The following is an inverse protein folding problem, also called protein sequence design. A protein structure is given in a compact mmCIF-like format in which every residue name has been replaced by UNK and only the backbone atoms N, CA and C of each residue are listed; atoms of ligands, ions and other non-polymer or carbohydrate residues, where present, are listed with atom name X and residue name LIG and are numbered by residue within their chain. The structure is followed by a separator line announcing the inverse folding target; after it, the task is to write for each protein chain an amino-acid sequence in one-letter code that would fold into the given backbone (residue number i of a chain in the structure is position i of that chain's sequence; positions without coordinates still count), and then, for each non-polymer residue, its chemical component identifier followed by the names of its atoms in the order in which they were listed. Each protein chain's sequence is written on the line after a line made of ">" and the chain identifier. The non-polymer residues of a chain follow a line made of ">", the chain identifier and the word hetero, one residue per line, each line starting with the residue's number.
data_IF_554317896197
#
_entry.id   IF_554317896197
#
_cell.length_a   1.000
_cell.length_b   1.000
_cell.length_c   1.000
_cell.angle_alpha   90.00
_cell.angle_beta   90.00
_cell.angle_gamma   90.00
#
_symmetry.space_group_name_H-M   'P 1'
#
loop_
_entity.id
_entity.type
_entity.pdbx_description
1 polymer ?
#
# COMPACT_ATOMS: atom_id res chain seq x y z
N UNK A 1 0.31 9.30 -3.36
CA UNK A 1 1.20 10.17 -2.44
C UNK A 1 1.09 11.39 -2.03
N UNK A 2 1.52 11.80 -1.67
CA UNK A 2 1.41 13.52 -0.89
C UNK A 2 3.20 14.07 -0.94
N UNK A 3 3.52 15.19 -1.44
CA UNK A 3 4.78 15.07 -0.34
C UNK A 3 5.03 17.32 -0.36
N UNK A 4 5.11 17.58 0.50
CA UNK A 4 5.62 18.54 1.19
C UNK A 4 7.33 19.29 1.18
N UNK A 5 7.53 20.34 0.55
CA UNK A 5 8.82 20.84 1.59
C UNK A 5 8.67 21.21 2.95
N UNK A 6 9.88 20.61 3.79
CA UNK A 6 9.56 20.85 5.36
C UNK A 6 11.06 21.46 5.87
N UNK A 7 12.53 21.44 4.85
CA UNK A 7 13.46 22.18 5.36
C UNK A 7 15.06 21.62 4.37
N UNK A 8 15.97 21.31 5.42
CA UNK A 8 17.12 21.16 4.71
C UNK A 8 18.11 19.64 4.69
N UNK A 9 17.90 19.12 3.56
CA UNK A 9 19.01 17.95 3.91
C UNK A 9 19.84 17.93 2.57
N UNK A 10 21.14 17.13 3.16
CA UNK A 10 22.70 16.97 1.95
C UNK A 10 21.75 16.66 0.80
N UNK A 11 20.86 16.14 0.06
CA UNK A 11 20.35 15.67 -0.85
C UNK A 11 20.05 16.66 -1.69
N UNK A 12 20.37 17.97 -2.29
CA UNK A 12 20.23 18.93 -2.53
C UNK A 12 19.49 20.12 -2.24
N UNK A 13 19.94 20.17 -0.75
CA UNK A 13 19.34 21.25 0.17
C UNK A 13 18.11 21.25 0.64
N UNK A 14 16.90 20.00 -0.18
CA UNK A 14 15.49 20.54 0.18
C UNK A 14 15.34 18.86 0.65
N UNK A 15 14.53 18.87 1.74
CA UNK A 15 13.82 18.03 2.26
C UNK A 15 12.31 17.65 2.35
N UNK A 16 12.04 16.47 2.19
CA UNK A 16 10.85 16.34 2.01
C UNK A 16 10.04 15.46 3.17
N UNK A 17 8.71 15.94 3.89
CA UNK A 17 7.89 14.52 3.97
C UNK A 17 7.26 14.28 3.12
N UNK A 18 6.90 12.91 3.01
CA UNK A 18 6.50 12.21 2.17
C UNK A 18 5.28 11.31 2.41
N UNK A 19 4.09 11.80 2.67
CA UNK A 19 2.96 10.64 3.16
C UNK A 19 2.40 9.62 1.71
N UNK A 20 3.14 8.18 1.77
CA UNK A 20 2.73 7.43 0.98
C UNK A 20 1.38 6.42 1.79
N UNK A 21 0.16 6.53 0.94
CA UNK A 21 -0.82 5.14 1.05
C UNK A 21 -1.29 4.33 0.19
N UNK A 22 -1.03 2.66 0.57
CA UNK A 22 -1.08 1.75 0.39
C UNK A 22 -2.53 1.15 0.07
N UNK A 23 -3.09 0.62 -0.77
CA UNK A 23 -4.60 0.02 -0.73
C UNK A 23 -3.94 -1.64 -1.03
N UNK A 24 -5.19 -2.51 -1.19
CA UNK A 24 -5.38 -3.69 -1.89
C UNK A 24 -6.36 -3.76 -2.37
N UNK A 25 -6.54 -4.31 -3.59
CA UNK A 25 -7.61 -4.91 -4.49
C UNK A 25 -7.49 -6.19 -4.43
N UNK A 26 -8.11 -6.82 -4.94
CA UNK A 26 -8.31 -8.82 -5.18
C UNK A 26 -8.52 -8.62 -6.59
N UNK A 27 -7.41 -9.10 -7.53
CA UNK A 27 -7.26 -9.30 -9.49
C UNK A 27 -8.30 -10.46 -9.27
N UNK A 28 -7.79 -11.95 -8.36
CA UNK A 28 -8.46 -13.05 -8.84
C UNK A 28 -8.34 -13.84 -7.51
N UNK A 29 -9.63 -14.09 -7.43
CA UNK A 29 -9.74 -15.51 -6.50
C UNK A 29 -10.19 -16.68 -6.83
N UNK A 30 -9.80 -17.84 -6.12
CA UNK A 30 -10.37 -18.86 -6.58
C UNK A 30 -11.56 -19.44 -6.53
N UNK A 31 -12.47 -19.58 -7.29
CA UNK A 31 -13.79 -19.84 -6.71
C UNK A 31 -14.22 -20.78 -5.67
N UNK A 32 -13.15 -21.69 -5.27
CA UNK A 32 -13.42 -22.51 -4.10
C UNK A 32 -13.31 -21.83 -2.97
N UNK A 33 -12.24 -20.75 -3.10
CA UNK A 33 -11.87 -20.05 -1.72
C UNK A 33 -13.07 -19.14 -1.56
N UNK A 34 -13.69 -18.27 -3.00
CA UNK A 34 -14.80 -17.58 -2.91
C UNK A 34 -15.91 -18.09 -2.34
N UNK A 35 -16.17 -19.31 -2.40
CA UNK A 35 -17.07 -20.09 -2.08
C UNK A 35 -17.29 -19.95 -0.01
N UNK A 36 -15.76 -20.61 0.08
CA UNK A 36 -15.77 -20.35 2.01
C UNK A 36 -16.57 -18.86 2.44
N UNK A 37 -16.60 -17.97 1.69
CA UNK A 37 -16.98 -16.98 2.17
C UNK A 37 -18.60 -16.40 2.05
N UNK A 38 -19.24 -16.99 0.77
CA UNK A 38 -20.12 -16.50 0.26
C UNK A 38 -21.43 -16.57 0.72
N UNK A 39 -21.79 -17.07 2.43
CA UNK A 39 -22.49 -16.70 2.85
C UNK A 39 -22.64 -16.03 4.69
N UNK A 40 -21.05 -15.58 4.61
CA UNK A 40 -20.79 -14.96 5.76
C UNK A 40 -20.78 -13.14 5.78
N UNK A 41 -21.24 -12.63 6.40
CA UNK A 41 -21.60 -11.50 6.87
C UNK A 41 -20.06 -10.54 6.03
N UNK A 42 -20.75 -9.21 5.85
CA UNK A 42 -19.60 -8.17 5.07
C UNK A 42 -18.57 -7.58 6.43
N UNK A 43 -17.38 -7.35 5.91
CA UNK A 43 -16.65 -6.78 7.37
C UNK A 43 -17.55 -5.54 7.57
N UNK A 44 -17.00 -5.43 8.89
CA UNK A 44 -17.71 -4.40 9.66
C UNK A 44 -16.65 -3.07 9.51
N UNK A 45 -16.91 -1.91 9.82
CA UNK A 45 -16.40 -0.91 8.99
C UNK A 45 -14.71 -0.94 9.71
N UNK A 46 -14.77 -1.50 11.64
CA UNK A 46 -13.20 -1.27 12.05
C UNK A 46 -12.67 -3.32 11.76
N UNK A 47 -11.30 -3.52 11.56
CA UNK A 47 -11.44 -5.17 11.06
C UNK A 47 -11.07 -5.59 12.68
N UNK A 48 -12.23 -6.85 12.03
CA UNK A 48 -12.37 -7.71 12.91
C UNK A 48 -10.95 -8.21 14.05
N UNK A 49 -11.24 -8.88 14.94
CA UNK A 49 -10.53 -8.91 15.84
C UNK A 49 -9.81 -10.24 16.09
N UNK A 50 -10.54 -11.11 15.41
CA UNK A 50 -10.30 -12.48 15.16
C UNK A 50 -10.65 -13.14 13.51
N UNK A 51 -10.20 -14.39 13.23
CA UNK A 51 -10.30 -14.98 12.05
C UNK A 51 -9.58 -14.38 11.07
N UNK A 52 -8.34 -13.92 11.04
CA UNK A 52 -6.86 -13.57 10.27
C UNK A 52 -6.05 -14.62 10.41
N UNK A 53 -5.59 -15.01 8.98
CA UNK A 53 -4.87 -15.93 8.63
C UNK A 53 -3.82 -15.49 7.45
N UNK A 54 -2.26 -15.63 8.48
CA UNK A 54 -1.31 -15.02 7.44
C UNK A 54 -1.17 -15.90 6.50
N UNK A 55 -0.35 -15.11 5.20
CA UNK A 55 -0.30 -15.57 4.18
C UNK A 55 1.28 -15.39 4.04
N UNK A 56 1.66 -16.25 2.92
CA UNK A 56 2.74 -16.33 2.70
C UNK A 56 2.96 -15.16 1.21
N UNK A 57 3.76 -14.12 1.13
CA UNK A 57 3.54 -13.72 -0.14
C UNK A 57 4.81 -14.53 -1.46
N UNK A 58 4.55 -15.20 -1.70
CA UNK A 58 4.83 -16.06 -2.74
C UNK A 58 5.62 -15.19 -4.03
N UNK A 59 5.29 -13.97 -4.49
CA UNK A 59 6.02 -13.33 -5.48
C UNK A 59 5.33 -11.69 -5.38
N UNK A 60 6.20 -10.94 -6.00
CA UNK A 60 5.30 -9.26 -6.46
C UNK A 60 6.05 -9.06 -7.07
N UNK A 61 5.41 -7.72 -7.73
CA UNK A 61 6.06 -7.14 -9.07
C UNK A 61 6.61 -5.90 -8.16
N UNK A 62 7.92 -5.13 -9.00
CA UNK A 62 8.24 -4.02 -8.07
C UNK A 62 6.93 -2.79 -8.41
N UNK A 63 6.62 -2.38 -7.25
CA UNK A 63 5.37 -1.33 -7.17
C UNK A 63 6.43 0.36 -6.84
N UNK A 64 6.01 1.51 -7.45
CA UNK A 64 6.87 2.70 -7.10
C UNK A 64 5.98 3.41 -7.70
N UNK A 65 6.07 4.73 -7.26
CA UNK A 65 5.43 6.03 -7.77
C UNK A 65 6.65 7.10 -7.70
N UNK A 66 6.29 8.07 -8.69
CA UNK A 66 7.09 8.82 -8.94
C UNK A 66 6.19 10.28 -9.14
N UNK A 67 6.71 11.54 -8.45
CA UNK A 67 5.98 12.90 -8.46
C UNK A 67 6.74 14.10 -8.79
N UNK A 68 6.82 15.09 -10.03
CA UNK A 68 7.72 16.48 -9.80
C UNK A 68 6.82 17.33 -8.64
N UNK A 69 7.66 17.54 -8.08
CA UNK A 69 7.84 18.46 -7.22
C UNK A 69 8.52 20.07 -7.19
N UNK A 70 7.58 21.07 -7.66
CA UNK A 70 8.26 22.16 -7.62
C UNK A 70 8.52 22.79 -6.16
N UNK A 71 9.65 23.03 -5.79
CA UNK A 71 10.23 23.59 -4.40
C UNK A 71 10.86 24.95 -4.54
N UNK A 72 11.24 25.52 -3.23
CA UNK A 72 12.29 26.64 -3.55
C UNK A 72 13.64 26.82 -4.12
N UNK A 73 14.18 25.83 -4.12
CA UNK A 73 15.42 25.09 -4.78
C UNK A 73 15.38 24.36 -6.16
N UNK A 74 13.83 24.65 -6.79
CA UNK A 74 13.76 24.14 -8.43
C UNK A 74 12.84 23.17 -8.57
N UNK A 75 13.03 21.96 -9.46
CA UNK A 75 11.86 21.28 -9.47
C UNK A 75 12.33 19.65 -8.83
N UNK A 76 12.01 18.68 -8.03
CA UNK A 76 12.40 17.58 -7.72
C UNK A 76 11.70 16.54 -8.32
N UNK A 77 12.36 15.53 -8.41
CA UNK A 77 11.49 13.88 -8.59
C UNK A 77 11.59 13.19 -7.46
N UNK A 78 10.78 12.94 -6.81
CA UNK A 78 10.18 12.72 -5.56
C UNK A 78 9.99 10.59 -6.12
N UNK A 79 11.04 9.96 -5.61
CA UNK A 79 9.66 8.76 -5.55
C UNK A 79 9.80 7.53 -4.56
N UNK A 80 8.58 7.01 -4.20
CA UNK A 80 8.25 6.08 -3.11
C UNK A 80 8.43 4.71 -4.48
N UNK A 81 9.30 3.40 -3.52
CA UNK A 81 9.50 2.43 -3.94
C UNK A 81 8.45 1.62 -2.83
N UNK A 82 7.48 0.87 -3.13
CA UNK A 82 6.25 0.16 -1.87
C UNK A 82 6.89 -1.59 -2.32
N UNK A 83 6.70 -2.03 -0.96
CA UNK A 83 7.10 -2.87 -0.62
C UNK A 83 6.04 -3.90 0.01
N UNK A 84 5.58 -4.86 0.01
CA UNK A 84 4.52 -5.59 0.59
C UNK A 84 5.77 -6.65 1.11
N UNK A 85 5.42 -6.39 2.80
CA UNK A 85 6.14 -7.05 3.63
C UNK A 85 5.26 -7.74 4.76
N UNK A 86 3.88 -8.24 4.74
CA UNK A 86 3.11 -8.77 5.35
C UNK A 86 1.55 -9.31 4.70
N UNK A 87 1.06 -10.24 4.60
CA UNK A 87 0.08 -10.42 4.06
C UNK A 87 -1.20 -11.56 5.37
N UNK A 88 -2.26 -11.16 5.51
CA UNK A 88 -2.92 -11.77 5.82
C UNK A 88 -4.46 -11.97 5.41
N UNK A 89 -4.95 -12.82 5.26
CA UNK A 89 -6.59 -12.95 4.71
C UNK A 89 -7.66 -13.59 6.14
N UNK A 90 -8.64 -13.04 5.75
CA UNK A 90 -10.21 -13.31 6.81
C UNK A 90 -10.96 -14.28 6.22
N UNK A 91 -11.44 -15.27 6.43
CA UNK A 91 -12.25 -16.35 5.90
C UNK A 91 -13.78 -15.73 6.74
N UNK A 92 -13.95 -15.65 7.53
CA UNK A 92 -15.30 -15.03 8.84
C UNK A 92 -16.06 -14.04 8.09
N UNK A 93 -15.43 -13.67 7.30
CA UNK A 93 -16.24 -12.26 6.28
C UNK A 93 -15.82 -11.93 5.20
N UNK A 94 -17.08 -11.52 4.09
CA UNK A 94 -16.36 -10.99 2.67
C UNK A 94 -16.68 -9.52 2.43
N UNK A 95 -15.98 -9.20 1.53
CA UNK A 95 -16.13 -8.19 0.60
C UNK A 95 -17.64 -7.78 -0.02
N UNK A 96 -17.49 -6.34 -0.55
CA UNK A 96 -18.57 -6.32 -1.32
C UNK A 96 -18.91 -6.94 -2.07
N UNK A 97 -17.48 -7.79 -3.16
CA UNK A 97 -17.39 -8.40 -3.98
C UNK A 97 -17.73 -10.10 -3.90
N UNK A 98 -18.08 -9.81 -2.70
CA UNK A 98 -18.30 -11.69 -1.92
C UNK A 98 -16.42 -12.57 -2.06
N UNK A 99 -15.69 -11.70 -1.72
CA UNK A 99 -14.46 -12.34 -2.21
C UNK A 99 -14.09 -12.49 0.35
N UNK A 100 -13.07 -13.10 0.16
CA UNK A 100 -12.04 -13.09 1.28
C UNK A 100 -11.59 -11.44 0.99
N UNK A 101 -11.34 -11.41 2.89
CA UNK A 101 -10.70 -10.29 3.09
C UNK A 101 -9.17 -10.17 2.83
N UNK A 102 -8.46 -9.62 2.45
CA UNK A 102 -6.94 -9.38 2.34
C UNK A 102 -6.46 -8.07 3.03
N UNK A 103 -5.57 -8.03 3.97
CA UNK A 103 -5.11 -7.09 4.57
C UNK A 103 -3.22 -7.32 4.50
N UNK A 104 -2.71 -6.24 3.68
CA UNK A 104 -1.62 -6.34 3.35
C UNK A 104 -0.60 -5.23 4.22
N UNK A 105 0.67 -5.57 4.84
CA UNK A 105 1.63 -4.21 5.55
C UNK A 105 2.53 -4.05 4.07
N UNK A 106 2.58 -2.34 4.20
CA UNK A 106 3.44 -2.23 3.31
C UNK A 106 4.62 -1.23 3.75
N UNK A 107 5.84 -1.47 3.38
CA UNK A 107 7.12 -0.85 3.60
C UNK A 107 7.16 0.40 2.43
N UNK A 108 7.47 1.86 2.94
CA UNK A 108 7.68 2.43 1.57
C UNK A 108 9.34 3.50 1.68
N UNK A 109 9.86 3.23 0.70
CA UNK A 109 11.60 3.77 0.48
C UNK A 109 11.05 5.19 0.05
N UNK A 110 11.24 6.23 0.83
CA UNK A 110 10.95 7.61 0.16
C UNK A 110 12.45 7.87 -0.54
N UNK A 111 12.83 8.25 -1.26
CA UNK A 111 14.09 9.18 -1.90
C UNK A 111 13.82 10.28 -3.26
N UNK A 112 14.99 10.85 -3.32
CA UNK A 112 14.58 12.10 -4.06
C UNK A 112 15.77 12.87 -5.19
N UNK A 113 15.80 13.22 -5.77
CA UNK A 113 16.92 13.68 -7.13
C UNK A 113 16.54 15.10 -7.57
N UNK A 114 17.11 16.02 -7.75
CA UNK A 114 17.16 17.55 -8.51
C UNK A 114 16.68 16.72 -9.86
N UNK A 115 15.27 17.63 -10.55
CA UNK A 115 15.53 17.16 -11.84
C UNK A 115 16.41 18.43 -13.00
N UNK A 116 16.94 18.01 -13.70
CA UNK A 116 18.46 18.47 -14.17
C UNK A 116 17.46 19.10 -15.17
#
# INVERSE_FOLDING_TARGET
>A
MDVKEVGYSPFGGVDFDVKAVGGVAVEHVAEEVKRLVADKPLMPPEPPREGWEPLEIAEQQPAAAEVEVQVSRGVFVVRVDAEAVMAARNLQYRSVHGEPIYWISWTYKAYWRAKR
#
